data_IF_465569017044
#
_entry.id   IF_465569017044
#
_cell.length_a   1.000
_cell.length_b   1.000
_cell.length_c   1.000
_cell.angle_alpha   90.00
_cell.angle_beta   90.00
_cell.angle_gamma   90.00
#
_symmetry.space_group_name_H-M   'P 1'
#
loop_
_entity.id
_entity.type
_entity.pdbx_description
1 polymer ?
#
# COMPACT_ATOMS: atom_id res chain seq x y z
N UNK A 1 13.96 -0.34 -19.50
CA UNK A 1 15.04 -1.37 -18.25
C UNK A 1 14.40 -2.31 -17.40
N UNK A 2 12.86 -2.03 -17.26
CA UNK A 2 12.08 -3.01 -16.31
C UNK A 2 11.46 -4.48 -17.46
N UNK A 3 11.42 -3.98 -19.04
CA UNK A 3 10.72 -4.82 -19.65
C UNK A 3 12.15 -6.02 -20.16
N UNK A 4 12.95 -5.54 -20.01
CA UNK A 4 14.01 -6.51 -20.62
C UNK A 4 14.26 -7.39 -19.20
N UNK A 5 14.03 -7.01 -17.72
CA UNK A 5 14.39 -8.11 -16.59
C UNK A 5 12.96 -8.59 -16.92
N UNK A 6 12.09 -8.46 -17.17
CA UNK A 6 10.90 -9.17 -17.19
C UNK A 6 11.00 -10.28 -17.95
N UNK A 7 11.65 -10.07 -19.47
CA UNK A 7 11.81 -10.72 -20.33
C UNK A 7 12.99 -11.91 -20.19
N UNK A 8 14.11 -11.52 -19.58
CA UNK A 8 15.04 -12.44 -18.86
C UNK A 8 14.44 -13.49 -17.88
N UNK A 9 13.77 -12.93 -16.51
CA UNK A 9 13.12 -13.59 -15.99
C UNK A 9 11.83 -14.55 -16.49
N UNK A 10 11.65 -14.11 -17.46
CA UNK A 10 10.46 -15.46 -18.09
C UNK A 10 11.06 -16.44 -18.76
N UNK A 11 11.81 -16.24 -19.25
CA UNK A 11 13.21 -17.18 -20.11
C UNK A 11 14.41 -17.90 -18.93
N UNK A 12 13.79 -17.95 -17.72
CA UNK A 12 14.94 -18.38 -16.43
C UNK A 12 14.03 -19.57 -16.66
N UNK A 13 14.90 -20.86 -16.58
CA UNK A 13 14.51 -22.27 -16.67
C UNK A 13 14.45 -22.68 -14.83
N UNK A 14 15.27 -21.80 -14.30
CA UNK A 14 16.00 -22.05 -12.45
C UNK A 14 13.97 -21.34 -11.86
N UNK A 15 14.19 -22.21 -10.46
CA UNK A 15 13.03 -21.29 -8.92
C UNK A 15 14.25 -20.11 -9.07
N UNK A 16 13.07 -18.96 -8.83
CA UNK A 16 13.07 -17.63 -8.63
C UNK A 16 12.44 -17.14 -7.04
N UNK A 17 13.07 -16.41 -6.10
CA UNK A 17 12.74 -15.82 -5.08
C UNK A 17 13.13 -15.03 -5.39
N UNK A 18 12.13 -13.99 -5.07
CA UNK A 18 12.70 -12.45 -4.85
C UNK A 18 11.60 -11.13 -4.08
N UNK A 19 11.87 -10.35 -3.89
CA UNK A 19 10.63 -9.34 -3.24
C UNK A 19 10.55 -8.16 -3.68
N UNK A 20 9.69 -7.93 -4.26
CA UNK A 20 9.08 -6.43 -4.70
C UNK A 20 8.13 -5.78 -4.41
N UNK A 21 7.87 -4.77 -4.23
CA UNK A 21 6.86 -3.04 -4.26
C UNK A 21 6.21 -3.38 -5.35
N UNK A 22 6.74 -3.61 -6.88
CA UNK A 22 6.13 -3.66 -8.40
C UNK A 22 4.78 -4.42 -8.21
N UNK A 23 3.68 -3.84 -8.13
CA UNK A 23 2.85 -5.18 -8.13
C UNK A 23 2.25 -5.87 -9.87
N UNK A 24 2.66 -4.76 -10.28
CA UNK A 24 2.19 -5.50 -11.75
C UNK A 24 3.23 -6.17 -12.92
N UNK A 25 5.08 -5.96 -11.88
CA UNK A 25 6.05 -6.49 -12.03
C UNK A 25 5.88 -7.79 -11.60
N UNK A 26 5.22 -7.82 -10.17
CA UNK A 26 5.19 -9.40 -9.73
C UNK A 26 3.76 -10.02 -10.06
N UNK A 27 3.13 -9.26 -10.86
CA UNK A 27 1.71 -10.08 -11.05
C UNK A 27 2.43 -10.85 -12.75
N UNK A 28 3.22 -10.28 -13.67
CA UNK A 28 3.45 -10.46 -14.74
C UNK A 28 4.38 -11.63 -14.57
N UNK A 29 4.99 -12.22 -13.68
CA UNK A 29 6.69 -12.86 -13.27
C UNK A 29 6.36 -13.72 -12.41
N UNK A 30 5.23 -13.88 -11.09
CA UNK A 30 5.30 -15.17 -10.09
C UNK A 30 4.28 -15.56 -10.95
N UNK A 31 4.52 -17.23 -9.90
CA UNK A 31 3.18 -17.99 -10.27
C UNK A 31 2.98 -18.26 -8.70
N UNK A 32 3.68 -17.78 -7.71
CA UNK A 32 2.82 -18.25 -6.21
C UNK A 32 3.87 -16.99 -5.18
N UNK A 33 2.97 -17.17 -4.27
CA UNK A 33 2.86 -15.92 -3.36
C UNK A 33 3.11 -16.15 -2.15
N UNK A 34 4.12 -16.22 -1.30
CA UNK A 34 4.10 -15.99 -0.30
C UNK A 34 3.51 -15.00 0.81
N UNK A 35 2.85 -14.79 1.58
CA UNK A 35 2.19 -14.07 2.65
C UNK A 35 3.46 -14.82 4.15
N UNK A 36 3.88 -13.66 4.80
CA UNK A 36 4.14 -14.12 5.73
C UNK A 36 3.49 -12.67 6.88
N UNK A 37 2.61 -13.76 7.63
CA UNK A 37 1.82 -12.50 8.55
C UNK A 37 1.45 -13.61 10.32
N UNK A 38 2.00 -12.62 11.24
CA UNK A 38 1.56 -13.39 12.57
C UNK A 38 2.62 -14.55 12.81
N UNK A 39 3.94 -14.47 12.24
CA UNK A 39 4.70 -15.41 12.30
C UNK A 39 4.25 -16.83 11.36
N UNK A 40 3.36 -17.04 10.90
CA UNK A 40 2.98 -17.97 10.03
C UNK A 40 3.20 -17.56 8.30
N UNK A 41 3.37 -18.42 7.34
CA UNK A 41 3.83 -18.56 6.04
C UNK A 41 2.58 -19.13 5.55
N UNK A 42 1.89 -18.54 4.72
CA UNK A 42 1.06 -18.63 4.13
C UNK A 42 1.19 -18.78 2.52
N UNK A 43 0.93 -19.95 1.81
CA UNK A 43 1.11 -19.79 0.50
C UNK A 43 0.02 -20.03 -0.48
N UNK A 44 0.20 -19.19 -1.88
CA UNK A 44 -0.77 -18.70 -2.84
C UNK A 44 -0.52 -19.11 -3.80
N UNK A 45 -0.78 -20.43 -4.44
CA UNK A 45 -1.21 -20.49 -6.34
C UNK A 45 -1.34 -19.96 -6.99
N UNK A 46 -1.09 -19.07 -7.69
CA UNK A 46 -1.66 -18.00 -8.61
C UNK A 46 -0.33 -16.61 -8.83
N UNK A 47 -0.76 -15.87 -9.12
CA UNK A 47 -0.27 -14.49 -9.71
C UNK A 47 -0.54 -13.36 -8.75
N UNK A 48 -0.14 -12.05 -8.31
CA UNK A 48 -0.05 -11.48 -7.43
C UNK A 48 -1.91 -10.89 -7.05
N UNK A 49 -2.19 -10.59 -8.44
CA UNK A 49 -3.89 -10.26 -8.67
C UNK A 49 -4.72 -11.73 -7.48
N UNK A 50 -3.93 -12.42 -8.06
CA UNK A 50 -4.86 -14.02 -7.44
C UNK A 50 -5.01 -13.88 -5.85
N UNK A 51 -3.35 -13.59 -5.29
CA UNK A 51 -3.30 -13.52 -3.94
C UNK A 51 -3.81 -12.34 -3.35
N UNK A 52 -4.03 -11.21 -4.17
CA UNK A 52 -4.98 -10.13 -3.47
C UNK A 52 -6.51 -10.44 -3.32
N UNK A 53 -7.12 -10.88 -4.58
CA UNK A 53 -8.43 -11.24 -3.89
C UNK A 53 -8.83 -12.55 -2.90
N UNK A 54 -7.79 -13.60 -2.75
CA UNK A 54 -8.34 -14.50 -1.61
C UNK A 54 -8.02 -13.53 -0.52
N UNK A 55 -6.71 -12.98 0.16
CA UNK A 55 -6.71 -12.85 1.06
C UNK A 55 -7.80 -11.41 1.35
N UNK A 56 -8.17 -11.00 0.41
CA UNK A 56 -9.28 -9.98 0.36
C UNK A 56 -10.67 -10.72 1.09
N UNK A 57 -11.21 -12.15 0.72
CA UNK A 57 -12.11 -12.77 0.84
C UNK A 57 -11.68 -13.11 2.20
N UNK A 58 -10.32 -13.92 2.65
CA UNK A 58 -10.45 -14.11 3.96
C UNK A 58 -10.18 -13.34 4.91
N UNK A 59 -10.01 -12.00 4.43
CA UNK A 59 -10.16 -10.90 5.60
C UNK A 59 -11.87 -10.58 5.68
N UNK A 60 -12.57 -10.63 4.42
CA UNK A 60 -13.78 -10.40 5.07
C UNK A 60 -14.41 -11.38 5.78
N UNK A 61 -14.03 -12.75 5.83
CA UNK A 61 -14.64 -14.08 6.08
C UNK A 61 -14.59 -14.08 7.48
N UNK A 62 -12.97 -13.28 7.83
CA UNK A 62 -12.41 -12.80 9.62
C UNK A 62 -13.32 -12.07 10.16
N UNK A 63 -13.67 -11.33 9.37
CA UNK A 63 -13.92 -9.61 9.94
C UNK A 63 -15.83 -9.86 10.43
N UNK A 64 -16.35 -10.66 9.23
CA UNK A 64 -17.54 -11.38 9.60
C UNK A 64 -17.56 -12.05 10.82
N UNK A 65 -17.22 -13.18 10.95
CA UNK A 65 -16.59 -14.04 12.15
C UNK A 65 -16.80 -13.32 13.52
N UNK A 66 -15.52 -12.29 13.40
CA UNK A 66 -15.56 -11.46 14.62
C UNK A 66 -16.43 -10.50 14.69
N UNK A 67 -17.29 -9.72 13.91
CA UNK A 67 -18.24 -8.99 13.83
C UNK A 67 -19.47 -10.06 14.31
N UNK A 68 -19.75 -10.97 14.25
CA UNK A 68 -21.25 -11.98 14.95
C UNK A 68 -20.79 -12.32 16.21
N UNK A 69 -19.63 -12.83 16.37
CA UNK A 69 -19.25 -13.17 17.86
C UNK A 69 -18.97 -12.09 18.45
N UNK A 70 -18.77 -10.59 18.24
CA UNK A 70 -18.95 -9.65 19.07
C UNK A 70 -20.44 -9.13 19.67
N UNK A 71 -21.03 -9.70 18.24
CA UNK A 71 -23.12 -9.17 18.94
C UNK A 71 -23.51 -10.51 19.39
N UNK A 72 -22.76 -11.92 19.52
CA UNK A 72 -23.49 -12.05 20.44
C UNK A 72 -22.45 -11.97 21.52
N UNK A 73 -21.72 -12.19 21.69
CA UNK A 73 -20.81 -11.41 23.30
C UNK A 73 -21.54 -10.58 23.89
N UNK A 74 -21.91 -9.42 23.35
CA UNK A 74 -22.91 -8.19 23.64
C UNK A 74 -23.80 -8.53 24.14
N UNK A 75 -25.32 -9.61 23.36
CA UNK A 75 -26.13 -9.74 23.93
C UNK A 75 -26.02 -10.70 25.53
N UNK A 76 -25.26 -11.79 25.18
CA UNK A 76 -25.08 -12.37 26.07
C UNK A 76 -24.99 -11.86 27.81
N UNK A 77 -23.68 -10.25 27.44
CA UNK A 77 -23.64 -9.91 28.35
C UNK A 77 -24.55 -8.82 28.89
N UNK A 78 -24.84 -8.42 27.88
CA UNK A 78 -26.40 -7.46 28.24
C UNK A 78 -27.84 -8.51 29.19
N UNK A 79 -27.75 -9.73 28.87
CA UNK A 79 -28.66 -10.32 29.63
C UNK A 79 -28.25 -10.88 30.85
N UNK A 80 -26.64 -11.01 31.06
CA UNK A 80 -26.29 -11.23 32.54
C UNK A 80 -26.51 -9.93 33.32
N UNK A 81 -26.32 -9.12 32.81
CA UNK A 81 -26.20 -7.93 33.60
C UNK A 81 -27.70 -6.92 34.10
N UNK A 82 -28.33 -7.55 33.04
CA UNK A 82 -29.92 -7.05 33.38
C UNK A 82 -30.75 -8.12 34.69
N UNK A 83 -30.33 -9.52 34.63
CA UNK A 83 -30.53 -10.59 35.29
C UNK A 83 -29.96 -11.02 36.48
N UNK A 84 -28.95 -10.36 36.50
CA UNK A 84 -27.90 -10.94 37.78
C UNK A 84 -27.92 -10.60 39.12
N UNK A 85 -28.81 -9.55 39.02
CA UNK A 85 -29.76 -9.27 40.74
C UNK A 85 -30.83 -9.75 41.56
N UNK A 86 -31.57 -10.89 39.69
CA UNK A 86 -33.20 -11.56 40.17
C UNK A 86 -32.20 -13.11 40.46
N UNK A 87 -32.43 -13.66 41.69
CA UNK A 87 -32.42 -15.24 42.17
C UNK A 87 -33.37 -15.71 41.19
N UNK A 88 -34.44 -15.52 41.08
CA UNK A 88 -35.00 -16.47 40.10
C UNK A 88 -33.90 -16.86 38.70
N UNK A 89 -33.49 -16.00 38.20
CA UNK A 89 -32.00 -16.26 37.13
C UNK A 89 -31.20 -16.73 37.30
N UNK A 90 -31.04 -17.04 38.49
CA UNK A 90 -29.25 -17.03 38.97
C UNK A 90 -28.60 -18.31 38.59
N UNK A 91 -29.50 -19.22 38.33
CA UNK A 91 -29.25 -20.82 37.12
C UNK A 91 -28.58 -20.10 36.04
N UNK A 92 -29.36 -19.53 35.10
CA UNK A 92 -29.25 -19.26 33.97
C UNK A 92 -28.71 -18.34 33.40
N UNK A 93 -27.69 -17.39 34.03
CA UNK A 93 -27.09 -16.16 34.44
C UNK A 93 -25.83 -17.23 35.13
N UNK A 94 -25.21 -17.94 35.86
CA UNK A 94 -24.51 -18.62 36.23
C UNK A 94 -23.87 -19.41 34.53
N UNK A 95 -24.82 -20.51 33.93
CA UNK A 95 -24.93 -20.82 32.83
C UNK A 95 -24.18 -20.30 32.03
N UNK A 96 -24.78 -18.89 31.44
CA UNK A 96 -24.08 -18.20 30.18
C UNK A 96 -22.56 -17.71 30.83
N UNK A 97 -22.57 -17.29 31.73
CA UNK A 97 -20.74 -16.99 32.30
C UNK A 97 -19.87 -18.01 32.17
N UNK A 98 -20.38 -19.28 32.30
CA UNK A 98 -19.41 -20.11 32.17
C UNK A 98 -19.28 -20.78 30.58
N UNK A 99 -20.50 -20.29 29.94
CA UNK A 99 -20.42 -20.29 28.18
C UNK A 99 -19.43 -19.09 28.13
N UNK A 100 -19.31 -17.94 28.35
CA UNK A 100 -18.67 -16.94 27.80
C UNK A 100 -16.87 -17.55 28.44
N UNK A 101 -16.93 -18.18 29.70
CA UNK A 101 -15.39 -18.14 30.00
C UNK A 101 -14.89 -19.49 28.93
N UNK A 102 -15.61 -20.20 27.89
CA UNK A 102 -14.99 -21.37 27.39
C UNK A 102 -15.04 -20.94 25.66
N UNK A 103 -15.10 -19.54 25.75
CA UNK A 103 -15.51 -19.52 23.95
C UNK A 103 -13.87 -18.55 23.33
N UNK A 104 -13.40 -19.59 22.80
CA UNK A 104 -12.42 -19.11 22.06
C UNK A 104 -12.48 -17.83 21.43
N UNK A 105 -11.54 -16.92 21.90
CA UNK A 105 -12.54 -15.84 20.93
C UNK A 105 -11.14 -15.30 19.25
N UNK A 106 -12.09 -14.79 18.87
CA UNK A 106 -11.31 -14.72 17.50
C UNK A 106 -10.39 -12.86 17.41
N UNK A 107 -9.49 -13.14 16.99
CA UNK A 107 -8.66 -11.69 17.21
C UNK A 107 -9.25 -10.64 16.65
N UNK A 108 -8.87 -9.51 16.11
CA UNK A 108 -9.36 -8.81 15.70
C UNK A 108 -8.56 -8.74 14.47
N UNK A 109 -9.40 -8.31 13.03
CA UNK A 109 -8.53 -8.57 11.79
C UNK A 109 -7.83 -7.20 11.84
N UNK A 110 -6.21 -7.30 11.65
CA UNK A 110 -5.58 -6.60 11.39
C UNK A 110 -6.16 -5.37 9.94
N UNK A 111 -5.72 -4.35 10.80
CA UNK A 111 -6.67 -3.09 9.50
C UNK A 111 -5.14 -3.00 8.97
N UNK A 112 -5.26 -2.72 7.71
CA UNK A 112 -4.24 -2.08 6.80
C UNK A 112 -4.45 -0.40 7.28
N UNK A 113 -3.30 -0.21 7.21
CA UNK A 113 -3.23 0.97 7.85
C UNK A 113 -2.80 2.25 6.03
N UNK A 114 -3.99 2.52 5.68
CA UNK A 114 -4.12 3.19 4.67
C UNK A 114 -3.49 4.77 4.59
N UNK A 115 -2.44 4.71 4.63
CA UNK A 115 -1.76 6.09 4.64
C UNK A 115 -2.33 7.17 3.53
N UNK A 116 -3.54 7.75 4.08
CA UNK A 116 -4.23 9.22 3.23
C UNK A 116 -3.43 9.75 3.08
N UNK A 117 -2.53 9.95 2.02
CA UNK A 117 -1.95 11.19 1.50
C UNK A 117 -3.13 12.77 1.17
N UNK A 118 -2.91 13.38 1.87
CA UNK A 118 -3.59 14.50 1.36
C UNK A 118 -2.45 15.98 1.35
N UNK A 119 -2.69 16.19 -0.09
CA UNK A 119 -1.95 17.13 -0.48
C UNK A 119 -2.68 18.60 -0.35
N UNK A 120 -2.03 19.34 0.17
CA UNK A 120 -2.49 20.53 0.18
C UNK A 120 -3.14 21.35 -0.99
N UNK A 121 -4.00 22.10 -1.06
CA UNK A 121 -4.37 23.03 -2.26
C UNK A 121 -3.30 23.71 -2.86
N UNK A 122 -2.65 23.92 -3.86
CA UNK A 122 -1.78 24.62 -4.47
C UNK A 122 -2.09 26.33 -4.13
N UNK A 123 -1.73 26.78 -4.02
CA UNK A 123 -1.57 28.54 -3.66
C UNK A 123 -2.18 29.06 -5.41
N UNK A 124 -2.67 30.09 -5.65
CA UNK A 124 -2.90 30.51 -6.73
C UNK A 124 -1.40 30.41 -7.75
N UNK A 125 -1.07 30.20 -8.86
CA UNK A 125 -0.25 30.49 -9.70
C UNK A 125 -0.60 31.12 -11.28
N UNK A 126 0.24 31.67 -11.49
CA UNK A 126 0.30 32.29 -13.22
C UNK A 126 -0.17 31.11 -13.92
N UNK A 127 -0.36 31.54 -15.45
CA UNK A 127 -0.10 30.38 -16.52
C UNK A 127 1.78 29.64 -16.80
N UNK A 128 2.44 30.47 -16.51
CA UNK A 128 3.69 30.04 -16.35
C UNK A 128 4.21 29.64 -15.10
N UNK A 129 4.67 28.50 -14.64
CA UNK A 129 4.82 27.94 -13.48
C UNK A 129 6.14 27.71 -13.70
N UNK A 130 7.14 27.26 -14.42
CA UNK A 130 8.81 26.98 -14.35
C UNK A 130 8.59 27.72 -15.68
N UNK A 131 10.19 28.32 -15.40
CA UNK A 131 10.49 29.09 -16.92
C UNK A 131 12.43 29.09 -16.67
N UNK A 132 12.79 28.13 -17.43
CA UNK A 132 14.02 28.09 -17.88
C UNK A 132 14.66 28.88 -19.07
N UNK A 133 15.32 29.50 -18.88
CA UNK A 133 16.49 30.22 -20.07
C UNK A 133 17.71 29.81 -20.21
N UNK A 134 18.30 29.52 -21.12
CA UNK A 134 19.54 29.81 -21.72
C UNK A 134 20.04 28.63 -20.25
N UNK A 135 19.29 27.11 -19.79
CA UNK A 135 20.44 26.76 -18.65
C UNK A 135 21.65 26.31 -19.06
N UNK A 136 22.95 26.71 -18.46
CA UNK A 136 24.48 25.59 -18.40
C UNK A 136 23.90 24.92 -16.93
N UNK A 137 24.44 23.61 -16.85
CA UNK A 137 24.71 23.05 -16.01
C UNK A 137 25.61 21.96 -15.61
N UNK A 138 26.82 21.56 -14.96
CA UNK A 138 28.01 20.90 -14.81
C UNK A 138 27.83 20.47 -13.43
N UNK A 139 28.42 19.29 -13.27
CA UNK A 139 29.25 19.30 -12.15
C UNK A 139 30.42 18.57 -12.28
N UNK A 140 32.02 18.93 -11.85
CA UNK A 140 32.90 18.93 -12.46
C UNK A 140 32.94 19.22 -13.93
N UNK A 141 33.89 18.23 -14.49
CA UNK A 141 33.91 17.94 -15.82
C UNK A 141 32.99 17.58 -16.94
N UNK A 142 31.86 17.32 -15.91
CA UNK A 142 31.10 16.53 -17.24
C UNK A 142 29.45 17.68 -17.12
N UNK A 143 29.18 18.26 -18.44
CA UNK A 143 28.24 19.16 -18.49
C UNK A 143 27.10 18.56 -18.73
N UNK A 144 26.03 19.18 -18.18
CA UNK A 144 24.44 18.19 -17.57
C UNK A 144 23.72 18.77 -19.03
N UNK A 145 23.65 20.06 -18.74
CA UNK A 145 22.79 20.98 -19.66
C UNK A 145 24.14 22.04 -20.17
N UNK A 146 23.69 22.39 -21.87
CA UNK A 146 24.42 23.47 -22.21
C UNK A 146 23.06 24.31 -23.15
N UNK A 147 22.66 25.36 -22.58
CA UNK A 147 21.64 25.85 -23.52
C UNK A 147 20.32 25.48 -23.34
N UNK A 148 19.47 24.87 -22.24
CA UNK A 148 18.79 24.38 -21.78
C UNK A 148 17.02 25.54 -21.65
N UNK A 149 16.29 25.38 -22.80
CA UNK A 149 15.42 26.22 -22.85
C UNK A 149 13.82 25.60 -22.48
N UNK A 150 13.43 25.49 -21.08
CA UNK A 150 12.51 24.51 -20.60
C UNK A 150 10.76 25.63 -19.66
N UNK A 151 10.07 25.40 -20.24
CA UNK A 151 8.83 26.14 -19.97
C UNK A 151 7.73 24.90 -19.42
N UNK A 152 6.99 24.89 -18.04
CA UNK A 152 6.14 23.98 -17.89
C UNK A 152 5.17 24.96 -17.25
N UNK A 153 3.73 25.07 -17.60
CA UNK A 153 2.41 25.65 -17.60
C UNK A 153 1.55 25.41 -16.64
N UNK A 154 0.35 25.89 -16.13
CA UNK A 154 -0.29 25.70 -15.27
C UNK A 154 -0.90 24.67 -15.59
N UNK A 155 -1.60 23.61 -15.15
CA UNK A 155 -2.17 22.49 -15.45
C UNK A 155 -1.46 21.38 -16.23
N UNK A 156 -0.18 21.34 -16.36
CA UNK A 156 0.59 20.27 -17.44
C UNK A 156 0.56 19.42 -16.46
N UNK A 157 1.11 17.90 -16.80
CA UNK A 157 1.48 17.24 -16.91
C UNK A 157 2.71 16.69 -16.99
N UNK A 158 3.69 16.72 -16.53
CA UNK A 158 5.04 15.81 -17.64
C UNK A 158 5.89 15.00 -16.81
N UNK A 159 6.02 14.10 -17.43
CA UNK A 159 7.14 12.85 -17.37
C UNK A 159 8.54 12.71 -17.66
N UNK A 160 9.40 12.87 -16.53
CA UNK A 160 11.21 13.44 -17.32
C UNK A 160 11.38 11.57 -17.72
N UNK A 161 11.45 11.63 -18.92
CA UNK A 161 12.20 10.04 -18.73
C UNK A 161 13.49 10.59 -19.37
N UNK A 162 14.38 9.28 -19.39
CA UNK A 162 15.83 9.07 -19.76
C UNK A 162 16.88 8.26 -19.02
N UNK A 163 17.98 7.54 -19.68
CA UNK A 163 18.56 6.92 -18.37
C UNK A 163 19.43 7.47 -17.44
N UNK A 164 20.27 6.83 -16.91
CA UNK A 164 20.75 6.97 -15.32
C UNK A 164 22.16 7.84 -15.61
N UNK A 165 21.88 8.96 -14.97
CA UNK A 165 23.21 9.66 -15.20
C UNK A 165 22.84 11.24 -16.39
N UNK A 166 21.57 10.75 -16.95
CA UNK A 166 20.75 11.96 -17.97
C UNK A 166 20.36 12.87 -17.39
N UNK A 167 20.91 13.59 -16.24
CA UNK A 167 20.20 14.93 -15.96
C UNK A 167 18.87 14.72 -15.12
N UNK A 168 18.15 13.68 -15.15
CA UNK A 168 16.44 13.75 -14.74
C UNK A 168 16.62 14.56 -13.16
N UNK A 169 17.13 13.95 -12.43
CA UNK A 169 17.64 14.80 -11.15
C UNK A 169 17.82 16.11 -10.92
N UNK A 170 19.03 16.56 -11.88
CA UNK A 170 19.44 17.38 -11.83
C UNK A 170 18.13 18.64 -12.23
N UNK A 171 17.14 18.35 -13.57
CA UNK A 171 16.26 18.82 -13.81
C UNK A 171 15.20 19.23 -12.61
N UNK A 172 15.01 18.49 -11.98
CA UNK A 172 14.33 18.45 -10.62
C UNK A 172 14.62 19.51 -9.74
N UNK A 173 15.39 19.88 -9.69
CA UNK A 173 16.80 20.31 -8.56
C UNK A 173 16.61 22.10 -9.40
N UNK A 174 16.57 22.36 -10.33
CA UNK A 174 16.89 23.68 -11.58
C UNK A 174 15.18 24.62 -10.30
N UNK A 175 14.18 24.00 -10.07
CA UNK A 175 13.20 24.68 -9.56
C UNK A 175 12.78 25.96 -10.27
N UNK A 176 11.47 26.61 -9.69
CA UNK A 176 10.77 27.41 -10.96
C UNK A 176 12.05 28.93 -11.43
N UNK A 177 12.95 29.24 -10.33
CA UNK A 177 13.77 30.25 -10.59
C UNK A 177 14.94 29.85 -10.97
N UNK A 178 15.38 29.31 -11.98
CA UNK A 178 17.18 29.30 -12.37
C UNK A 178 17.03 30.21 -13.72
N UNK A 179 17.20 31.49 -13.73
CA UNK A 179 17.88 32.21 -13.61
C UNK A 179 19.00 32.58 -13.03
N UNK A 180 20.47 31.23 -13.26
CA UNK A 180 21.67 31.70 -13.05
C UNK A 180 22.65 31.81 -14.26
N UNK A 181 23.24 32.87 -14.59
CA UNK A 181 23.53 33.48 -15.20
C UNK A 181 24.87 32.36 -16.01
#
# INVERSE_FOLDING_TARGET
SLIWLEQFLKGYDGALLMTSHDREFMNRIVNKVVEIDAGSLNAYSGDYEFYQQQRAIADRQLQAQFERQQAMLAKEIAFIERFKARASHAAQVQSRVKKLDKIDRVEPPKRRQIVNFEFQPAPRCGEDVVTLRNVHKAYGSRAIYQGLDFQVRRRERWCIMGVNGAGKSTLLKLGPRATVP
#
